data_IF_088176190123
#
_entry.id   IF_088176190123
#
_cell.length_a   1.000
_cell.length_b   1.000
_cell.length_c   1.000
_cell.angle_alpha   90.00
_cell.angle_beta   90.00
_cell.angle_gamma   90.00
#
_symmetry.space_group_name_H-M   'P 1'
#
loop_
_entity.id
_entity.type
_entity.pdbx_description
1 polymer ?
#
# COMPACT_ATOMS: atom_id res chain seq x y z
N UNK A 1 -9.58 -10.51 20.42
CA UNK A 1 -9.56 -9.28 19.28
C UNK A 1 -10.60 -9.98 18.32
N UNK A 2 -11.40 -8.69 18.46
CA UNK A 2 -12.80 -8.86 17.31
C UNK A 2 -12.28 -8.48 16.14
N UNK A 3 -12.14 -9.29 14.99
CA UNK A 3 -11.89 -8.74 13.73
C UNK A 3 -13.06 -8.56 13.04
N UNK A 4 -13.09 -7.07 12.83
CA UNK A 4 -14.49 -6.14 12.64
C UNK A 4 -14.69 -6.38 10.98
N UNK A 5 -15.78 -6.98 10.23
CA UNK A 5 -16.32 -7.85 9.45
C UNK A 5 -16.11 -6.30 8.16
N UNK A 6 -15.00 -6.45 7.49
CA UNK A 6 -15.61 -5.43 6.43
C UNK A 6 -16.39 -5.44 5.90
N UNK A 7 -17.25 -4.63 5.65
CA UNK A 7 -18.61 -4.62 4.75
C UNK A 7 -17.93 -3.78 3.52
N UNK A 8 -18.96 -4.63 2.08
CA UNK A 8 -18.74 -4.39 0.86
C UNK A 8 -19.25 -2.65 0.51
N UNK A 9 -18.24 -1.84 0.30
CA UNK A 9 -18.79 -0.14 0.50
C UNK A 9 -19.12 0.00 -1.05
N UNK A 10 -19.57 0.29 -1.31
CA UNK A 10 -20.17 0.83 -2.90
C UNK A 10 -19.49 1.91 -3.78
N UNK A 11 -18.53 2.23 -3.11
CA UNK A 11 -17.29 3.11 -3.88
C UNK A 11 -16.58 3.59 -2.76
N UNK A 12 -15.42 3.40 -2.11
CA UNK A 12 -14.47 4.49 -1.44
C UNK A 12 -13.05 3.25 -1.71
N UNK A 13 -11.86 3.81 -2.41
CA UNK A 13 -10.46 3.28 -2.12
C UNK A 13 -10.18 2.39 -1.17
N UNK A 14 -10.19 1.25 -0.91
CA UNK A 14 -9.56 0.68 0.06
C UNK A 14 -8.52 1.33 0.77
N UNK A 15 -8.40 1.29 2.25
CA UNK A 15 -7.28 2.07 3.12
C UNK A 15 -6.36 1.25 3.00
N UNK A 16 -5.37 1.82 3.50
CA UNK A 16 -3.86 1.25 3.50
C UNK A 16 -3.83 -0.20 4.58
N UNK A 17 -4.27 0.45 5.98
CA UNK A 17 -4.81 -0.78 7.07
C UNK A 17 -5.56 -1.93 6.17
N UNK A 18 -6.71 -1.59 5.88
CA UNK A 18 -7.49 -2.80 5.08
C UNK A 18 -6.81 -3.58 4.12
N UNK A 19 -6.16 -3.04 3.23
CA UNK A 19 -5.05 -3.46 2.64
C UNK A 19 -4.14 -4.58 3.22
N UNK A 20 -3.41 -4.01 4.12
CA UNK A 20 -2.50 -5.07 4.58
C UNK A 20 -3.01 -5.75 5.79
N UNK A 21 -3.86 -5.68 5.98
CA UNK A 21 -5.21 -6.77 6.99
C UNK A 21 -4.79 -7.72 5.49
N UNK A 22 -5.79 -7.76 4.79
CA UNK A 22 -6.09 -8.94 3.67
C UNK A 22 -4.68 -9.17 3.04
N UNK A 23 -3.75 -8.62 3.13
CA UNK A 23 -2.09 -9.33 2.62
C UNK A 23 -1.57 -10.14 3.52
N UNK A 24 -1.33 -9.38 4.81
CA UNK A 24 -0.84 -10.60 5.82
C UNK A 24 -1.69 -11.71 6.16
N UNK A 25 -3.05 -11.69 5.77
CA UNK A 25 -3.42 -12.99 6.27
C UNK A 25 -3.61 -13.90 4.93
N UNK A 26 -3.38 -13.67 3.52
CA UNK A 26 -2.97 -14.03 2.52
C UNK A 26 -1.49 -14.68 2.05
N UNK A 27 -0.80 -14.18 3.26
CA UNK A 27 0.73 -14.26 3.47
C UNK A 27 0.53 -15.94 4.12
N UNK A 28 -0.13 -15.66 5.24
CA UNK A 28 -0.34 -17.00 5.98
C UNK A 28 -1.45 -18.13 5.18
N UNK A 29 -2.18 -17.70 4.88
CA UNK A 29 -3.43 -18.92 4.44
C UNK A 29 -3.40 -18.57 2.86
N UNK A 30 -2.99 -18.12 1.97
CA UNK A 30 -2.78 -18.28 0.74
C UNK A 30 -4.10 -17.14 -0.13
N UNK A 31 -3.40 -16.81 -1.55
CA UNK A 31 -4.35 -15.90 -1.80
C UNK A 31 -5.76 -16.01 -2.18
N UNK A 32 -6.29 -17.22 -2.72
CA UNK A 32 -7.28 -17.88 -2.49
C UNK A 32 -8.79 -18.04 -1.62
N UNK A 33 -8.02 -18.43 -0.30
CA UNK A 33 -8.47 -18.04 0.78
C UNK A 33 -8.93 -17.07 1.37
N UNK A 34 -8.23 -15.98 1.49
CA UNK A 34 -8.23 -14.62 1.95
C UNK A 34 -8.83 -13.93 0.79
N UNK A 35 -9.35 -13.84 -0.19
CA UNK A 35 -10.31 -13.93 -1.17
C UNK A 35 -11.69 -14.18 -1.25
N UNK A 36 -11.78 -15.29 -0.28
CA UNK A 36 -12.88 -15.83 0.07
C UNK A 36 -13.53 -14.98 1.59
N UNK A 37 -12.25 -15.41 2.05
CA UNK A 37 -12.41 -14.76 3.56
C UNK A 37 -13.27 -13.18 3.62
N UNK A 38 -12.73 -12.67 3.03
CA UNK A 38 -12.87 -10.82 2.77
C UNK A 38 -13.79 -10.67 1.91
N UNK A 39 -14.40 -11.92 1.28
CA UNK A 39 -15.22 -11.63 0.07
C UNK A 39 -15.12 -10.62 -0.88
N UNK A 40 -13.48 -10.42 -1.34
CA UNK A 40 -12.78 -9.69 -2.47
C UNK A 40 -12.41 -10.97 -3.52
N UNK A 41 -12.12 -9.78 -4.88
CA UNK A 41 -11.97 -10.25 -6.15
C UNK A 41 -10.28 -11.29 -5.76
N UNK A 42 -10.23 -12.46 -5.98
CA UNK A 42 -9.15 -13.21 -6.15
C UNK A 42 -7.82 -12.15 -6.54
N UNK A 43 -7.57 -11.52 -8.27
CA UNK A 43 -6.87 -11.07 -8.50
C UNK A 43 -6.68 -9.18 -7.87
N UNK A 44 -7.51 -8.83 -6.84
CA UNK A 44 -7.44 -7.39 -6.51
C UNK A 44 -5.92 -8.33 -5.31
N UNK A 45 -6.49 -9.17 -4.80
CA UNK A 45 -5.24 -9.67 -3.68
C UNK A 45 -4.05 -10.10 -4.29
N UNK A 46 -3.96 -10.58 -5.34
CA UNK A 46 -2.61 -10.67 -5.88
C UNK A 46 -1.94 -9.68 -6.33
N UNK A 47 -2.93 -8.48 -6.99
CA UNK A 47 -2.00 -7.07 -6.88
C UNK A 47 -1.95 -6.80 -5.71
N UNK A 48 -2.45 -6.47 -4.69
CA UNK A 48 -1.93 -6.29 -3.39
C UNK A 48 -0.24 -6.62 -2.67
N UNK A 49 -0.31 -7.90 -2.89
CA UNK A 49 0.93 -8.93 -2.97
C UNK A 49 1.95 -8.30 -3.31
N UNK A 50 1.74 -8.48 -4.51
CA UNK A 50 2.90 -8.02 -5.78
C UNK A 50 3.37 -6.79 -5.39
N UNK A 51 2.48 -5.74 -4.61
CA UNK A 51 2.47 -4.50 -4.55
C UNK A 51 3.22 -4.06 -3.11
N UNK A 52 3.02 -5.20 -2.11
CA UNK A 52 3.55 -4.72 -0.84
C UNK A 52 4.87 -5.72 -0.77
N UNK A 53 5.59 -6.56 -1.81
CA UNK A 53 6.83 -6.69 -2.23
C UNK A 53 7.86 -6.12 -2.54
N UNK A 54 7.25 -4.73 -3.46
CA UNK A 54 8.01 -3.93 -4.26
C UNK A 54 8.80 -2.71 -3.01
N UNK A 55 9.74 -2.89 -3.39
CA UNK A 55 10.29 -1.15 -2.27
C UNK A 55 10.20 0.08 -2.70
N UNK A 56 8.82 0.35 -3.20
CA UNK A 56 8.82 1.69 -3.28
C UNK A 56 7.43 2.29 -2.40
N UNK A 57 8.86 3.12 -1.68
CA UNK A 57 7.07 3.95 -0.51
C UNK A 57 7.18 4.95 -0.66
N UNK A 58 5.75 5.35 -0.50
CA UNK A 58 5.20 6.69 -0.57
C UNK A 58 5.99 7.52 0.44
N UNK A 59 6.03 8.82 0.62
CA UNK A 59 6.55 9.84 1.43
C UNK A 59 5.46 9.90 2.41
N UNK A 60 3.84 9.58 2.31
CA UNK A 60 2.68 9.76 3.12
C UNK A 60 3.01 8.03 4.01
N UNK A 61 3.41 6.98 3.37
CA UNK A 61 4.43 5.82 3.95
C UNK A 61 5.11 6.35 5.08
N UNK A 62 6.15 6.78 4.76
CA UNK A 62 7.28 7.03 5.35
C UNK A 62 7.08 7.61 6.95
N UNK A 63 6.05 8.54 6.87
CA UNK A 63 4.95 9.48 7.91
C UNK A 63 4.57 8.76 8.90
N UNK A 64 3.46 7.89 8.38
CA UNK A 64 2.91 7.19 8.74
C UNK A 64 3.69 5.84 10.08
N UNK A 65 4.61 5.66 9.55
CA UNK A 65 5.58 4.48 9.76
C UNK A 65 6.28 4.94 11.26
N UNK A 66 6.81 5.98 10.86
CA UNK A 66 8.07 7.21 11.86
C UNK A 66 6.36 7.78 13.36
N UNK A 67 5.34 8.23 12.33
CA UNK A 67 4.25 8.09 13.86
C UNK A 67 3.62 6.87 14.39
N UNK A 68 3.84 5.78 13.94
CA UNK A 68 3.86 4.30 14.59
C UNK A 68 5.27 4.06 15.84
N UNK A 69 6.39 4.64 15.09
CA UNK A 69 7.67 4.55 15.78
C UNK A 69 7.34 5.24 17.18
N UNK A 70 7.26 6.50 17.23
CA UNK A 70 6.71 7.55 18.42
C UNK A 70 5.82 6.83 19.17
N UNK A 71 5.07 6.18 18.92
CA UNK A 71 3.86 5.78 20.00
C UNK A 71 4.46 4.19 20.86
N UNK A 72 5.67 4.26 20.65
CA UNK A 72 6.23 3.13 21.23
C UNK A 72 6.39 3.43 22.73
N UNK A 73 6.27 2.90 23.65
CA UNK A 73 6.38 3.16 25.01
C UNK A 73 8.28 3.48 25.48
N UNK A 74 9.20 2.87 24.48
CA UNK A 74 11.11 2.95 24.60
C UNK A 74 11.22 4.03 24.22
N UNK A 75 10.43 4.78 22.84
CA UNK A 75 11.03 5.72 22.03
C UNK A 75 10.25 7.10 23.11
N UNK A 76 9.45 7.05 23.44
CA UNK A 76 8.92 8.34 24.15
C UNK A 76 8.74 8.63 25.33
N UNK A 77 9.56 7.38 26.16
CA UNK A 77 11.18 7.32 27.41
C UNK A 77 12.23 8.05 26.75
N UNK A 78 12.64 7.85 25.80
CA UNK A 78 13.45 8.29 25.44
C UNK A 78 13.71 9.63 24.33
N UNK A 79 12.53 10.04 23.93
CA UNK A 79 11.94 11.21 23.58
C UNK A 79 10.74 11.54 23.95
N UNK A 80 10.56 12.58 25.15
CA UNK A 80 9.10 12.74 25.79
C UNK A 80 8.31 13.64 24.72
N UNK A 81 9.36 14.50 24.27
CA UNK A 81 8.69 15.84 23.32
C UNK A 81 8.99 15.36 21.62
N UNK A 82 9.27 14.08 21.33
CA UNK A 82 9.67 13.79 19.86
C UNK A 82 7.95 13.83 19.04
N UNK A 83 7.00 13.62 19.74
CA UNK A 83 6.13 13.38 19.29
C UNK A 83 5.54 14.88 18.02
N UNK A 84 6.22 15.71 19.33
CA UNK A 84 5.32 17.33 19.03
C UNK A 84 6.94 18.11 18.33
N UNK A 85 7.79 17.78 18.57
CA UNK A 85 8.91 18.24 17.66
C UNK A 85 9.38 17.34 16.21
N UNK A 86 8.75 16.42 16.13
CA UNK A 86 9.18 15.85 15.10
C UNK A 86 8.18 16.16 13.81
N UNK A 87 8.63 17.25 12.94
CA UNK A 87 7.83 17.67 11.97
C UNK A 87 7.58 16.69 10.54
N UNK A 88 8.53 15.57 10.47
CA UNK A 88 8.78 15.11 9.10
C UNK A 88 8.41 15.67 7.92
N UNK A 89 9.13 16.90 7.55
CA UNK A 89 9.29 17.69 6.61
C UNK A 89 9.41 16.76 5.70
N UNK A 90 9.11 17.65 4.68
CA UNK A 90 9.86 16.85 3.24
C UNK A 90 11.26 17.19 3.03
N UNK A 91 12.50 17.07 3.38
CA UNK A 91 13.61 17.50 3.45
C UNK A 91 14.47 16.47 4.41
N UNK A 92 13.75 15.77 5.18
CA UNK A 92 13.61 15.37 6.17
C UNK A 92 13.35 13.62 5.63
N UNK A 93 12.56 13.66 5.33
CA UNK A 93 11.89 12.33 3.96
C UNK A 93 12.70 12.44 2.97
N UNK A 94 13.12 12.72 2.08
CA UNK A 94 14.14 12.85 0.90
C UNK A 94 15.66 12.42 1.32
N UNK A 95 15.83 13.63 2.66
CA UNK A 95 17.47 12.95 3.45
C UNK A 95 17.29 11.35 3.87
N UNK A 96 16.10 10.84 4.44
CA UNK A 96 16.21 9.67 4.79
C UNK A 96 15.99 8.39 3.91
N UNK A 97 14.82 8.44 2.62
CA UNK A 97 15.43 7.85 1.77
C UNK A 97 16.04 7.71 0.97
N UNK A 98 17.13 8.67 0.80
CA UNK A 98 18.49 9.04 0.27
C UNK A 98 19.40 7.96 1.14
N UNK A 99 19.33 8.18 2.54
CA UNK A 99 20.27 6.94 3.56
C UNK A 99 19.85 6.00 3.30
N UNK A 100 18.80 5.35 2.87
CA UNK A 100 18.34 3.76 3.03
C UNK A 100 17.90 3.49 1.62
N UNK A 101 18.97 3.86 0.83
CA UNK A 101 18.62 3.89 -0.95
C UNK A 101 16.94 3.53 -1.09
N UNK A 102 16.56 4.28 -0.49
CA UNK A 102 14.92 4.31 -0.97
C UNK A 102 14.19 4.80 -2.31
N UNK A 103 12.99 4.49 -3.28
CA UNK A 103 13.26 5.04 -4.24
C UNK A 103 11.45 5.41 -4.37
N UNK A 104 11.09 6.29 -4.45
CA UNK A 104 9.65 7.31 -4.68
C UNK A 104 9.00 6.06 -5.66
N UNK A 105 7.98 5.79 -5.92
CA UNK A 105 7.19 5.10 -6.96
C UNK A 105 6.65 5.94 -7.79
N UNK A 106 7.27 6.35 -8.72
CA UNK A 106 6.27 6.69 -9.49
C UNK A 106 5.72 5.87 -10.47
N UNK A 107 3.74 6.53 -10.86
CA UNK A 107 2.65 5.72 -11.48
C UNK A 107 3.30 5.63 -12.64
N UNK A 108 3.72 4.50 -13.21
CA UNK A 108 3.90 4.67 -14.92
C UNK A 108 2.52 4.74 -15.27
N UNK A 109 2.35 5.38 -16.25
CA UNK A 109 1.05 5.60 -16.93
C UNK A 109 1.31 4.19 -17.93
N UNK A 110 0.04 3.18 -17.35
CA UNK A 110 -0.65 2.38 -18.38
C UNK A 110 -0.55 2.43 -19.64
N UNK A 111 -0.27 1.80 -20.26
CA UNK A 111 -0.60 1.92 -21.68
C UNK A 111 -1.86 1.64 -22.00
N UNK A 112 -2.30 2.24 -23.30
CA UNK A 112 -3.73 1.80 -23.47
C UNK A 112 -4.08 0.51 -23.92
N UNK A 113 -4.89 0.04 -23.77
CA UNK A 113 -4.98 -1.40 -24.24
C UNK A 113 -5.59 -1.28 -25.78
N UNK A 114 -4.57 -2.38 -26.54
CA UNK A 114 -5.23 -2.59 -27.64
C UNK A 114 -6.74 -2.51 -27.99
N UNK A 115 -7.65 -1.80 -28.66
CA UNK A 115 -8.69 -1.92 -29.22
C UNK A 115 -9.24 -3.18 -29.65
N UNK A 116 -10.51 -4.16 -29.09
CA UNK A 116 -10.57 -5.12 -30.05
C UNK A 116 -10.99 -5.53 -30.91
N UNK A 117 -11.39 -3.90 -31.90
CA UNK A 117 -11.44 -3.95 -33.54
C UNK A 117 -10.51 -4.19 -33.90
N UNK A 118 -8.97 -3.65 -33.93
CA UNK A 118 -7.94 -3.80 -34.66
C UNK A 118 -7.65 -4.75 -35.90
N UNK A 119 -7.82 -5.83 -35.72
CA UNK A 119 -7.60 -6.76 -36.25
C UNK A 119 -8.56 -6.56 -37.51
N UNK A 120 -10.15 -6.72 -37.00
CA UNK A 120 -11.17 -6.10 -38.41
C UNK A 120 -10.60 -4.76 -39.25
N UNK A 121 -10.40 -3.50 -38.31
CA UNK A 121 -9.44 -2.51 -39.26
C UNK A 121 -8.35 -2.53 -40.12
N UNK A 122 -7.98 -3.51 -40.36
CA UNK A 122 -6.50 -4.27 -40.61
C UNK A 122 -6.89 -4.73 -42.15
N UNK A 123 -8.01 -5.64 -41.82
CA UNK A 123 -8.83 -6.05 -42.93
C UNK A 123 -9.81 -5.25 -44.13
N UNK A 124 -9.61 -4.17 -43.41
CA UNK A 124 -10.59 -2.89 -44.06
C UNK A 124 -9.69 -1.84 -45.06
N UNK A 125 -8.03 -2.49 -44.89
CA UNK A 125 -6.99 -1.70 -45.82
C UNK A 125 -6.47 -1.94 -46.97
#
# INVERSE_FOLDING_TARGET
MTQKKVDVRQRTSYSLDEKLVVVRYAQENGRNTAAKHFNLDPPMVGRWIKQSSRFAVNYISIRLQMCKIFKESAIQTLYPAGEYEFQGNLSWINSFMKRFDLSLRRRTKISQKLPEDIEQKLDEF
#
